data_IF_718870277541
#
_entry.id   IF_718870277541
#
_cell.length_a   1.000
_cell.length_b   1.000
_cell.length_c   1.000
_cell.angle_alpha   90.00
_cell.angle_beta   90.00
_cell.angle_gamma   90.00
#
_symmetry.space_group_name_H-M   'P 1'
#
loop_
_entity.id
_entity.type
_entity.pdbx_description
1 polymer ?
#
# COMPACT_ATOMS: atom_id res chain seq x y z
N UNK A 1 -11.74 4.96 -7.45
CA UNK A 1 -12.40 3.68 -6.57
C UNK A 1 -11.17 2.56 -7.39
N UNK A 2 -11.39 2.52 -8.96
CA UNK A 2 -10.61 1.19 -8.77
C UNK A 2 -8.88 1.28 -8.88
N UNK A 3 -8.56 3.00 -9.06
CA UNK A 3 -6.94 2.89 -9.14
C UNK A 3 -6.05 3.08 -7.51
N UNK A 4 -7.47 3.32 -6.80
CA UNK A 4 -6.51 3.31 -5.40
C UNK A 4 -6.23 1.83 -4.51
N UNK A 5 -7.16 1.26 -5.05
CA UNK A 5 -7.01 -0.21 -4.66
C UNK A 5 -5.50 -0.70 -5.34
N UNK A 6 -5.60 -0.65 -6.45
CA UNK A 6 -4.35 -1.10 -7.51
C UNK A 6 -2.85 -0.58 -6.80
N UNK A 7 -3.19 0.83 -6.18
CA UNK A 7 -2.26 1.70 -5.97
C UNK A 7 -1.75 0.85 -4.37
N UNK A 8 -3.03 0.88 -3.05
CA UNK A 8 -2.62 -0.08 -2.20
C UNK A 8 -2.29 -1.42 -2.31
N UNK A 9 -2.63 -1.88 -3.32
CA UNK A 9 -2.28 -3.64 -3.33
C UNK A 9 -0.69 -3.57 -3.67
N UNK A 10 0.13 -2.63 -4.66
CA UNK A 10 0.80 -2.11 -4.61
C UNK A 10 2.12 -1.77 -3.10
N UNK A 11 1.70 -0.87 -2.66
CA UNK A 11 1.94 -0.71 -1.09
C UNK A 11 1.97 -1.74 -0.87
N UNK A 12 0.94 -2.65 -0.62
CA UNK A 12 1.48 -3.94 0.29
C UNK A 12 2.72 -5.06 -0.65
N UNK A 13 2.56 -4.88 -1.51
CA UNK A 13 3.46 -5.86 -1.96
C UNK A 13 5.34 -5.46 -1.64
N UNK A 14 5.22 -4.26 -1.60
CA UNK A 14 6.65 -3.40 -1.58
C UNK A 14 6.56 -3.52 0.13
N UNK A 15 5.90 -3.80 0.83
CA UNK A 15 6.03 -4.05 2.30
C UNK A 15 6.51 -5.12 2.51
N UNK A 16 6.07 -6.25 2.11
CA UNK A 16 6.25 -7.87 2.07
C UNK A 16 7.76 -8.13 1.57
N UNK A 17 7.94 -7.37 0.52
CA UNK A 17 9.28 -7.59 -0.30
C UNK A 17 10.29 -7.01 0.60
N UNK A 18 10.43 -5.91 1.42
CA UNK A 18 11.43 -5.08 1.71
C UNK A 18 11.32 -4.99 2.95
N UNK A 19 10.13 -5.38 3.87
CA UNK A 19 10.04 -5.19 5.15
C UNK A 19 9.97 -3.72 5.25
N UNK A 20 9.81 -2.45 4.62
CA UNK A 20 9.66 -1.14 4.88
C UNK A 20 8.70 -0.77 5.28
N UNK A 21 8.38 0.04 6.49
CA UNK A 21 7.33 0.32 7.16
C UNK A 21 6.51 1.57 6.61
N UNK A 22 7.09 2.21 5.89
CA UNK A 22 6.51 3.09 5.12
C UNK A 22 6.01 2.78 3.92
N UNK A 23 5.98 1.63 3.47
CA UNK A 23 5.13 1.28 2.23
C UNK A 23 3.91 0.55 3.19
N UNK A 24 4.15 0.51 4.59
CA UNK A 24 2.52 -0.13 5.07
C UNK A 24 1.79 0.95 5.70
N UNK A 25 2.54 2.38 5.53
CA UNK A 25 1.76 3.57 6.31
C UNK A 25 1.29 4.01 4.85
N UNK A 26 1.50 3.98 3.57
CA UNK A 26 1.30 4.21 2.76
C UNK A 26 -0.09 3.30 2.36
N UNK A 27 0.27 2.49 2.27
CA UNK A 27 -1.18 0.99 2.24
C UNK A 27 -2.12 1.08 2.97
N UNK A 28 -1.95 1.71 4.28
CA UNK A 28 -3.21 2.50 5.46
C UNK A 28 -3.86 3.29 4.75
N UNK A 29 -2.96 4.22 4.20
CA UNK A 29 -3.93 5.52 3.79
C UNK A 29 -4.29 5.21 2.80
N UNK A 30 -3.86 4.92 1.98
CA UNK A 30 -4.72 4.20 0.29
C UNK A 30 -5.55 3.32 0.64
N UNK A 31 -6.08 2.33 1.84
CA UNK A 31 -7.28 1.51 2.40
C UNK A 31 -8.39 2.24 2.51
N UNK A 32 -7.75 3.17 3.39
CA UNK A 32 -9.14 4.18 4.13
C UNK A 32 -9.94 5.44 3.34
N UNK A 33 -9.32 5.63 1.65
CA UNK A 33 -10.51 5.99 0.98
C UNK A 33 -10.96 5.25 0.35
#
# INVERSE_FOLDING_TARGET
MKRDKDAAELAWKMFEKTGNVSYYMLYKHLDNE
#
